data_IF_372554933058
#
_entry.id   IF_372554933058
#
_cell.length_a   1.000
_cell.length_b   1.000
_cell.length_c   1.000
_cell.angle_alpha   90.00
_cell.angle_beta   90.00
_cell.angle_gamma   90.00
#
_symmetry.space_group_name_H-M   'P 1'
#
loop_
_entity.id
_entity.type
_entity.pdbx_description
1 polymer ?
#
# COMPACT_ATOMS: atom_id res chain seq x y z
N UNK A 1 18.98 21.63 16.42
CA UNK A 1 18.93 20.01 15.78
C UNK A 1 19.94 20.61 14.48
N UNK A 2 21.34 19.30 14.12
CA UNK A 2 22.38 19.79 13.44
C UNK A 2 21.67 18.84 11.68
N UNK A 3 21.77 19.29 10.82
CA UNK A 3 21.76 18.85 9.58
C UNK A 3 20.44 18.46 9.27
N UNK A 4 20.12 19.44 9.29
CA UNK A 4 18.38 19.72 9.21
C UNK A 4 17.91 19.12 7.42
N UNK A 5 18.54 19.57 6.41
CA UNK A 5 18.24 19.59 5.10
C UNK A 5 18.75 18.13 4.76
N UNK A 6 19.57 17.43 5.41
CA UNK A 6 19.66 15.76 5.07
C UNK A 6 18.42 15.01 6.26
N UNK A 7 17.88 15.49 7.53
CA UNK A 7 17.03 14.98 7.95
C UNK A 7 15.81 15.40 7.03
N UNK A 8 15.64 16.27 6.34
CA UNK A 8 14.55 16.68 5.42
C UNK A 8 14.70 15.89 4.32
N UNK A 9 15.82 15.32 3.44
CA UNK A 9 16.09 14.67 2.74
C UNK A 9 15.49 12.79 3.12
N UNK A 10 15.74 12.33 4.65
CA UNK A 10 15.70 11.01 4.87
C UNK A 10 14.09 11.22 5.01
N UNK A 11 13.23 12.06 5.18
CA UNK A 11 11.98 11.70 5.38
C UNK A 11 11.41 11.56 3.64
N UNK A 12 11.95 10.79 3.27
CA UNK A 12 10.83 10.15 1.74
C UNK A 12 12.09 10.15 0.69
N UNK A 13 13.19 10.57 0.88
CA UNK A 13 14.42 10.50 -0.50
C UNK A 13 14.97 9.02 -0.46
N UNK A 14 14.19 8.03 0.21
CA UNK A 14 14.74 7.08 0.52
C UNK A 14 16.23 6.60 0.56
N UNK A 15 16.85 5.58 -0.02
CA UNK A 15 18.06 5.31 0.27
C UNK A 15 19.17 5.96 0.30
N UNK A 16 19.20 6.80 -0.77
CA UNK A 16 20.34 8.04 -1.55
C UNK A 16 21.63 8.65 -1.05
N UNK A 17 21.30 8.45 0.89
CA UNK A 17 22.24 9.36 1.67
C UNK A 17 23.07 8.84 2.93
N UNK A 18 22.44 7.62 2.85
CA UNK A 18 23.49 6.59 3.71
C UNK A 18 23.14 5.80 4.46
N UNK A 19 23.73 5.13 5.44
CA UNK A 19 22.95 4.20 6.12
C UNK A 19 22.67 4.49 7.51
N UNK A 20 21.38 4.43 7.84
CA UNK A 20 21.20 4.72 9.27
C UNK A 20 21.31 3.64 10.06
N UNK A 21 21.63 4.36 11.36
CA UNK A 21 22.13 3.30 12.33
C UNK A 21 21.73 3.19 13.92
N UNK A 22 20.34 4.36 13.69
CA UNK A 22 20.07 4.67 14.60
C UNK A 22 18.82 5.59 14.56
N UNK A 23 17.43 5.16 15.39
CA UNK A 23 16.64 5.83 15.02
C UNK A 23 15.87 6.51 16.32
N UNK A 24 15.64 7.64 16.65
CA UNK A 24 15.07 8.36 17.97
C UNK A 24 13.45 8.91 17.38
N UNK A 25 12.43 7.96 17.93
CA UNK A 25 11.20 8.84 17.99
C UNK A 25 10.61 9.03 19.11
N UNK A 26 9.60 10.16 18.31
CA UNK A 26 8.40 10.78 19.11
C UNK A 26 7.52 9.55 19.20
N UNK A 27 7.09 9.26 20.10
CA UNK A 27 6.23 7.87 20.04
C UNK A 27 4.54 8.50 20.52
N UNK A 28 3.75 8.08 19.74
CA UNK A 28 2.01 8.66 19.86
C UNK A 28 1.48 7.45 20.37
N UNK A 29 0.63 7.72 21.55
CA UNK A 29 -0.12 7.16 22.35
C UNK A 29 -1.00 5.59 21.37
N UNK A 30 -0.93 4.34 21.76
CA UNK A 30 -1.02 3.18 20.99
C UNK A 30 -1.54 2.10 21.57
N UNK A 31 -2.81 1.46 21.59
CA UNK A 31 -3.22 0.19 22.27
C UNK A 31 -3.14 0.17 23.89
N UNK A 32 -2.33 -1.07 24.58
CA UNK A 32 -2.08 -2.11 23.83
C UNK A 32 -2.99 -2.72 22.54
N UNK A 33 -4.00 -2.92 23.10
CA UNK A 33 -5.11 -3.52 22.01
C UNK A 33 -6.27 -2.36 20.96
N UNK A 34 -6.20 -2.64 20.10
CA UNK A 34 -6.85 -1.88 18.90
C UNK A 34 -7.95 -3.09 18.74
N UNK A 35 -8.93 -2.46 17.92
CA UNK A 35 -10.19 -3.05 17.43
C UNK A 35 -10.04 -3.23 16.24
N UNK A 36 -9.48 -4.48 15.10
CA UNK A 36 -9.15 -4.75 14.09
C UNK A 36 -10.47 -5.27 13.15
N UNK A 37 -11.06 -4.86 12.40
CA UNK A 37 -12.10 -5.48 11.14
C UNK A 37 -11.40 -6.10 9.99
N UNK A 38 -11.64 -7.33 9.51
CA UNK A 38 -10.99 -7.81 8.35
C UNK A 38 -12.19 -8.88 7.72
N UNK A 39 -13.10 -8.24 7.65
CA UNK A 39 -14.34 -9.77 7.08
C UNK A 39 -14.16 -9.76 6.03
N UNK A 40 -14.40 -10.61 5.29
CA UNK A 40 -13.75 -11.46 3.85
C UNK A 40 -14.97 -11.98 3.34
N UNK A 41 -14.78 -11.15 1.95
CA UNK A 41 -16.07 -11.31 1.23
C UNK A 41 -15.90 -12.13 0.01
N UNK A 42 -16.73 -12.79 -0.80
CA UNK A 42 -16.24 -13.63 -1.74
C UNK A 42 -16.68 -12.52 -3.17
N UNK A 43 -15.85 -12.62 -4.05
CA UNK A 43 -15.32 -11.70 -5.20
C UNK A 43 -17.20 -11.45 -5.49
N UNK A 44 -17.65 -12.54 -5.76
CA UNK A 44 -18.82 -12.52 -6.29
C UNK A 44 -20.13 -11.65 -5.49
N UNK A 45 -19.81 -11.35 -4.26
CA UNK A 45 -19.93 -9.96 -3.39
C UNK A 45 -20.59 -8.73 -4.27
N UNK A 46 -19.12 -8.21 -5.58
CA UNK A 46 -19.35 -7.44 -6.10
C UNK A 46 -18.83 -6.08 -5.47
N UNK A 47 -19.28 -4.83 -6.26
CA UNK A 47 -18.67 -3.48 -6.25
C UNK A 47 -19.59 -2.94 -4.42
N UNK A 48 -20.54 -3.59 -4.36
CA UNK A 48 -21.21 -2.46 -2.82
C UNK A 48 -20.73 -3.04 -1.70
N UNK A 49 -20.17 -3.44 -1.49
CA UNK A 49 -19.04 -3.48 0.07
C UNK A 49 -18.05 -2.69 -0.17
N UNK A 50 -17.26 -2.52 -1.21
CA UNK A 50 -16.29 -2.13 -1.52
C UNK A 50 -16.32 -0.56 -1.83
N UNK A 51 -17.22 0.19 -2.16
CA UNK A 51 -18.11 1.48 -2.53
C UNK A 51 -18.59 1.57 -0.63
N UNK A 52 -19.28 0.94 0.03
CA UNK A 52 -19.72 1.48 1.16
C UNK A 52 -18.07 1.86 1.95
N UNK A 53 -17.69 0.68 1.94
CA UNK A 53 -15.76 0.89 2.40
C UNK A 53 -15.41 2.12 2.32
N UNK A 54 -15.62 2.87 0.89
CA UNK A 54 -14.49 3.70 0.38
C UNK A 54 -14.96 5.13 1.34
N UNK A 55 -16.66 4.82 1.18
CA UNK A 55 -16.89 5.98 1.48
C UNK A 55 -17.24 6.24 3.32
N UNK A 56 -17.16 5.29 3.77
CA UNK A 56 -17.32 4.75 4.98
C UNK A 56 -15.66 5.45 5.90
N UNK A 57 -14.41 4.51 4.93
CA UNK A 57 -13.34 5.26 5.65
C UNK A 57 -12.75 6.79 5.25
N UNK A 58 -13.51 7.16 4.19
CA UNK A 58 -13.15 8.62 4.11
C UNK A 58 -13.85 9.58 4.84
N UNK A 59 -14.59 9.45 5.56
CA UNK A 59 -15.15 10.14 6.75
C UNK A 59 -14.58 9.34 8.06
N UNK A 60 -13.74 8.55 7.96
CA UNK A 60 -13.43 8.10 9.46
C UNK A 60 -11.49 8.43 9.24
N UNK A 61 -11.24 8.50 8.37
CA UNK A 61 -9.68 8.50 8.25
C UNK A 61 -8.64 8.84 9.17
N UNK A 62 -9.22 9.86 10.07
CA UNK A 62 -8.43 10.33 11.01
C UNK A 62 -8.61 9.08 12.29
N UNK A 63 -9.09 8.16 12.35
CA UNK A 63 -9.57 7.18 13.30
C UNK A 63 -9.27 5.93 12.75
N UNK A 64 -9.15 5.25 11.75
CA UNK A 64 -9.43 4.26 10.82
C UNK A 64 -7.85 4.20 9.94
N UNK A 65 -7.49 3.43 9.63
CA UNK A 65 -6.13 2.56 8.80
C UNK A 65 -6.73 1.83 8.08
N UNK A 66 -6.87 2.03 6.87
CA UNK A 66 -7.95 0.69 5.99
C UNK A 66 -7.16 0.30 4.62
N UNK A 67 -7.47 -0.88 4.13
CA UNK A 67 -7.26 -1.08 3.01
C UNK A 67 -8.34 -2.07 2.29
N UNK A 68 -8.87 -2.23 1.36
CA UNK A 68 -9.01 -3.43 0.10
C UNK A 68 -8.06 -4.18 -0.27
N UNK A 69 -7.98 -5.58 0.14
CA UNK A 69 -7.21 -6.62 -0.41
C UNK A 69 -7.65 -7.57 -1.44
N UNK A 70 -7.39 -7.75 -2.27
CA UNK A 70 -7.93 -9.07 -3.42
C UNK A 70 -7.03 -10.26 -3.31
N UNK A 71 -7.51 -11.30 -2.58
CA UNK A 71 -6.50 -12.24 -2.73
C UNK A 71 -7.19 -13.86 -3.25
N UNK A 72 -6.81 -14.86 -2.87
CA UNK A 72 -7.59 -16.26 -2.87
C UNK A 72 -7.42 -16.65 -1.68
N UNK A 73 -8.65 -17.35 -1.47
CA UNK A 73 -8.86 -18.00 -0.31
C UNK A 73 -8.20 -19.59 -0.16
N UNK A 74 -7.19 -19.78 0.47
CA UNK A 74 -6.27 -20.01 0.63
C UNK A 74 -7.28 -21.85 1.28
N UNK A 75 -7.02 -23.42 0.74
CA UNK A 75 -7.49 -24.00 1.84
C UNK A 75 -6.98 -23.97 3.39
N UNK A 76 -7.78 -24.80 3.63
CA UNK A 76 -7.53 -24.93 5.78
C UNK A 76 -8.78 -24.68 6.61
N UNK A 77 -8.52 -24.52 7.60
CA UNK A 77 -9.21 -24.42 8.62
C UNK A 77 -10.50 -22.84 8.39
N UNK A 78 -9.84 -21.80 8.02
CA UNK A 78 -9.98 -20.63 8.05
C UNK A 78 -10.94 -20.05 6.79
N UNK A 79 -10.86 -20.74 6.18
CA UNK A 79 -12.15 -21.08 4.93
C UNK A 79 -13.41 -22.22 4.51
N UNK A 80 -14.41 -21.64 4.83
CA UNK A 80 -15.28 -22.95 4.09
C UNK A 80 -14.86 -23.58 2.78
N UNK A 81 -15.02 -24.93 2.60
CA UNK A 81 -14.69 -25.86 1.49
C UNK A 81 -14.86 -24.93 0.38
N UNK A 82 -16.24 -24.28 0.11
CA UNK A 82 -16.64 -24.03 -0.74
C UNK A 82 -16.09 -22.62 -1.55
N UNK A 83 -15.05 -21.61 -0.71
CA UNK A 83 -14.42 -20.72 -1.00
C UNK A 83 -12.60 -20.97 -1.61
N UNK A 84 -12.25 -22.13 -1.11
CA UNK A 84 -11.12 -22.66 -1.43
C UNK A 84 -10.54 -22.54 -3.07
N UNK A 85 -9.49 -22.22 -2.93
CA UNK A 85 -8.89 -21.49 -4.43
C UNK A 85 -9.93 -20.57 -5.19
N UNK A 86 -10.63 -20.08 -4.56
CA UNK A 86 -12.06 -18.89 -5.20
C UNK A 86 -11.00 -17.41 -4.87
N UNK A 87 -11.48 -16.35 -6.06
CA UNK A 87 -10.91 -15.23 -5.16
C UNK A 87 -12.20 -14.52 -4.24
N UNK A 88 -11.19 -13.81 -3.42
CA UNK A 88 -12.19 -12.77 -1.95
C UNK A 88 -11.63 -11.60 -1.97
N UNK A 89 -12.28 -10.85 -1.39
CA UNK A 89 -11.81 -9.18 -1.01
C UNK A 89 -12.39 -9.01 0.51
N UNK A 90 -10.53 -8.83 0.98
CA UNK A 90 -10.94 -8.36 2.09
C UNK A 90 -11.13 -7.12 3.32
N UNK A 91 -11.85 -6.60 3.62
CA UNK A 91 -11.82 -4.86 4.43
C UNK A 91 -11.15 -4.73 5.57
N UNK A 92 -10.12 -4.47 5.38
CA UNK A 92 -8.83 -5.17 6.32
C UNK A 92 -9.06 -3.01 7.08
N UNK A 93 -9.29 -3.03 8.40
CA UNK A 93 -9.42 -1.90 9.03
C UNK A 93 -8.91 -2.30 10.80
N UNK A 94 -7.77 -1.14 10.88
CA UNK A 94 -7.00 -0.65 12.30
C UNK A 94 -7.72 0.52 12.68
N UNK A 95 -9.07 0.10 13.99
CA UNK A 95 -8.94 1.87 15.21
C UNK A 95 -8.05 1.45 15.81
N UNK A 96 -7.65 2.80 15.72
CA UNK A 96 -6.50 3.33 16.88
C UNK A 96 -7.38 4.43 18.23
N UNK A 97 -8.22 3.41 18.97
CA UNK A 97 -8.70 4.11 20.06
C UNK A 97 -9.17 2.93 21.29
N UNK A 98 -10.38 3.06 21.76
CA UNK A 98 -11.03 2.17 22.80
C UNK A 98 -11.60 1.25 22.07
N UNK A 99 -11.31 -0.13 22.53
CA UNK A 99 -11.53 -1.16 21.94
C UNK A 99 -13.42 -1.60 21.59
N UNK A 100 -13.87 -0.84 22.77
CA UNK A 100 -15.44 -1.26 22.52
C UNK A 100 -15.96 0.08 21.29
N UNK A 101 -15.16 1.45 21.30
CA UNK A 101 -16.30 2.35 20.19
C UNK A 101 -15.35 1.64 18.78
N UNK A 102 -13.94 1.26 18.95
CA UNK A 102 -13.91 0.03 17.62
C UNK A 102 -14.65 -0.55 16.91
N UNK A 103 -14.96 -1.53 18.09
CA UNK A 103 -15.99 -2.43 17.64
C UNK A 103 -17.43 -2.19 16.96
N UNK A 104 -18.06 -1.29 17.66
CA UNK A 104 -19.56 -0.29 17.60
C UNK A 104 -19.17 0.09 16.14
N UNK A 105 -18.05 1.10 16.08
CA UNK A 105 -17.61 2.03 14.74
C UNK A 105 -17.64 0.82 13.76
N UNK A 106 -16.58 -0.37 13.49
CA UNK A 106 -16.33 -1.37 12.29
C UNK A 106 -17.33 -2.35 12.25
N UNK A 107 -18.41 -2.63 12.88
CA UNK A 107 -19.27 -3.68 12.86
C UNK A 107 -20.55 -3.37 11.63
N UNK A 108 -20.57 -1.96 11.20
CA UNK A 108 -21.18 -1.78 9.42
C UNK A 108 -20.26 -2.67 8.37
N UNK A 109 -19.05 -2.89 8.46
CA UNK A 109 -18.34 -3.47 7.59
C UNK A 109 -18.59 -5.26 7.21
N UNK A 110 -18.74 -5.57 8.05
CA UNK A 110 -19.35 -7.24 8.51
C UNK A 110 -20.84 -7.61 8.14
N UNK A 111 -21.58 -6.46 7.99
CA UNK A 111 -22.69 -6.90 7.85
C UNK A 111 -23.35 -6.25 6.35
N UNK A 112 -22.67 -6.27 5.40
CA UNK A 112 -22.74 -5.44 4.10
C UNK A 112 -23.13 -6.38 2.93
N UNK A 113 -22.94 -7.73 3.23
CA UNK A 113 -22.91 -9.43 2.16
C UNK A 113 -22.63 -10.70 2.91
N UNK A 114 -23.08 -11.62 2.58
CA UNK A 114 -22.42 -12.69 2.64
C UNK A 114 -21.18 -12.70 2.42
N UNK A 115 -20.30 -13.25 4.43
CA UNK A 115 -19.19 -13.39 4.19
C UNK A 115 -18.42 -14.74 3.75
N UNK A 116 -17.83 -14.92 3.06
CA UNK A 116 -16.68 -16.08 3.48
C UNK A 116 -16.00 -16.07 4.62
N UNK A 117 -15.77 -15.69 5.16
CA UNK A 117 -15.63 -15.69 6.41
C UNK A 117 -15.02 -14.59 7.17
N UNK A 118 -14.77 -14.17 8.85
CA UNK A 118 -14.46 -13.15 9.08
C UNK A 118 -13.20 -13.45 10.25
N UNK A 119 -12.03 -12.21 10.28
CA UNK A 119 -11.03 -12.03 10.78
C UNK A 119 -11.39 -11.07 12.16
N UNK A 120 -12.32 -10.60 12.00
CA UNK A 120 -12.36 -9.36 12.90
C UNK A 120 -12.30 -9.32 14.59
N UNK A 121 -11.63 -8.60 15.31
CA UNK A 121 -12.11 -9.29 16.77
C UNK A 121 -10.61 -7.79 17.52
N UNK A 122 -11.17 -8.12 18.57
CA UNK A 122 -10.04 -7.10 19.19
C UNK A 122 -8.45 -8.15 19.62
N UNK A 123 -7.42 -7.26 19.29
CA UNK A 123 -6.56 -7.59 18.63
C UNK A 123 -5.36 -6.43 19.56
N UNK A 124 -4.10 -7.50 20.12
CA UNK A 124 -2.87 -7.01 20.74
C UNK A 124 -2.59 -5.98 19.24
N UNK A 125 -1.68 -4.69 19.05
CA UNK A 125 -1.42 -4.11 17.96
C UNK A 125 -0.12 -4.72 17.80
N UNK A 126 0.72 -5.36 18.28
CA UNK A 126 1.73 -5.64 18.03
C UNK A 126 1.86 -7.04 17.63
N UNK A 127 0.89 -7.85 17.48
CA UNK A 127 -0.47 -9.04 16.93
C UNK A 127 -0.46 -8.47 15.44
N UNK A 128 -1.24 -7.29 15.32
CA UNK A 128 -1.52 -6.99 14.03
C UNK A 128 -0.61 -6.59 12.99
N UNK A 129 0.71 -6.06 13.74
CA UNK A 129 1.88 -5.76 13.10
C UNK A 129 2.92 -6.82 12.36
N UNK A 130 2.05 -7.99 12.86
CA UNK A 130 2.90 -8.99 12.43
C UNK A 130 2.01 -10.20 11.24
N UNK A 131 1.01 -9.84 11.63
CA UNK A 131 -0.36 -10.81 10.32
C UNK A 131 0.43 -11.03 9.47
N UNK A 132 1.11 -10.06 8.50
CA UNK A 132 1.25 -10.57 7.11
C UNK A 132 2.97 -11.26 7.15
N UNK A 133 3.58 -11.50 8.24
CA UNK A 133 4.94 -11.65 7.65
C UNK A 133 5.04 -13.12 7.37
N UNK A 134 4.03 -14.21 7.89
CA UNK A 134 4.09 -15.20 6.87
C UNK A 134 3.45 -15.39 5.87
N UNK A 135 3.26 -14.55 4.76
CA UNK A 135 2.61 -14.46 3.88
C UNK A 135 3.39 -14.14 2.49
N UNK A 136 4.52 -13.88 2.95
CA UNK A 136 5.40 -13.61 1.89
C UNK A 136 6.77 -14.15 2.42
N UNK A 137 6.98 -15.31 2.81
CA UNK A 137 9.09 -15.49 3.48
C UNK A 137 9.64 -15.31 2.38
N UNK A 138 10.85 -14.91 2.89
CA UNK A 138 11.79 -14.47 2.24
C UNK A 138 12.64 -15.20 1.61
N UNK A 139 12.44 -14.90 0.49
CA UNK A 139 13.42 -16.18 -0.28
C UNK A 139 12.47 -17.13 -1.28
N UNK A 140 10.95 -17.51 -0.92
CA UNK A 140 10.16 -18.25 -1.05
C UNK A 140 9.50 -18.09 -2.37
N UNK A 141 9.39 -16.84 -2.42
CA UNK A 141 8.51 -16.63 -3.72
C UNK A 141 9.67 -15.20 -4.79
N UNK A 142 9.11 -15.35 -6.09
CA UNK A 142 9.21 -13.96 -6.95
C UNK A 142 8.31 -13.53 -6.86
N UNK A 143 8.55 -11.73 -6.82
CA UNK A 143 8.09 -10.87 -6.27
C UNK A 143 7.51 -9.59 -7.47
N UNK A 144 6.78 -8.78 -8.34
CA UNK A 144 6.80 -7.71 -9.21
C UNK A 144 5.53 -7.00 -8.52
N UNK A 145 5.87 -5.86 -8.04
CA UNK A 145 5.41 -4.76 -7.61
C UNK A 145 4.76 -3.34 -8.37
N UNK A 146 3.72 -3.06 -8.54
CA UNK A 146 3.03 -2.05 -9.39
C UNK A 146 2.31 -1.47 -8.05
N UNK A 147 2.47 -0.10 -7.94
CA UNK A 147 1.38 0.54 -7.78
C UNK A 147 1.48 2.07 -8.61
N UNK A 148 -0.16 2.75 -7.90
CA UNK A 148 -0.29 3.96 -8.65
C UNK A 148 -1.03 4.55 -7.69
N UNK A 149 -1.06 5.73 -7.58
CA UNK A 149 -1.68 7.12 -6.80
C UNK A 149 -2.93 7.30 -7.54
N UNK A 150 -3.89 6.99 -7.46
CA UNK A 150 -5.31 7.83 -7.83
C UNK A 150 -5.88 8.88 -7.36
N UNK A 151 -6.58 9.69 -8.38
CA UNK A 151 -7.11 11.27 -8.02
C UNK A 151 -8.44 10.75 -7.20
N UNK A 152 -9.04 9.65 -7.25
CA UNK A 152 -10.59 8.99 -6.58
C UNK A 152 -10.44 8.04 -6.71
N UNK A 153 -11.33 7.50 -5.98
CA UNK A 153 -11.69 5.99 -6.17
C UNK A 153 -12.89 5.70 -6.08
N UNK A 154 -13.44 5.82 -8.11
CA UNK A 154 -14.87 5.92 -8.57
C UNK A 154 -15.03 4.64 -8.60
N UNK A 155 -16.30 4.31 -8.87
CA UNK A 155 -16.88 2.71 -9.27
C UNK A 155 -16.28 2.36 -9.99
N UNK A 156 -15.78 2.55 -10.96
CA UNK A 156 -15.26 2.25 -12.28
C UNK A 156 -13.96 1.82 -12.10
N UNK A 157 -13.12 2.54 -11.29
CA UNK A 157 -11.63 1.98 -10.78
C UNK A 157 -12.25 0.68 -9.92
N UNK A 158 -13.54 0.86 -9.02
CA UNK A 158 -13.44 -0.14 -8.17
C UNK A 158 -14.01 -1.59 -8.87
N UNK A 159 -14.36 -1.62 -10.39
CA UNK A 159 -15.06 -2.52 -11.18
C UNK A 159 -13.74 -3.04 -11.76
N UNK A 160 -13.02 -2.30 -12.46
CA UNK A 160 -11.58 -2.10 -13.04
C UNK A 160 -10.71 -3.08 -11.61
N UNK A 161 -10.54 -3.00 -10.46
CA UNK A 161 -9.69 -3.61 -9.44
C UNK A 161 -10.52 -5.02 -9.44
N UNK A 162 -11.87 -5.13 -9.24
CA UNK A 162 -12.55 -6.37 -8.98
C UNK A 162 -12.21 -7.20 -10.39
N UNK A 163 -12.16 -6.67 -11.71
CA UNK A 163 -12.01 -7.92 -12.83
C UNK A 163 -10.49 -7.81 -13.00
N UNK A 164 -9.34 -7.29 -13.17
CA UNK A 164 -7.85 -7.31 -12.94
C UNK A 164 -8.04 -8.75 -11.66
N UNK A 165 -8.54 -8.53 -10.53
CA UNK A 165 -8.24 -9.55 -9.29
C UNK A 165 -8.57 -10.80 -9.83
N UNK A 166 -9.79 -10.77 -10.97
CA UNK A 166 -10.67 -12.48 -10.95
C UNK A 166 -9.78 -13.22 -12.12
N UNK A 167 -8.45 -12.24 -13.30
CA UNK A 167 -7.69 -12.91 -13.54
C UNK A 167 -6.14 -12.70 -13.20
N UNK A 168 -6.01 -12.63 -11.81
CA UNK A 168 -4.49 -12.87 -11.48
C UNK A 168 -4.07 -14.18 -11.85
N UNK A 169 -2.69 -14.55 -11.97
CA UNK A 169 -2.48 -15.97 -12.59
C UNK A 169 -1.90 -16.53 -11.58
N UNK A 170 -1.50 -16.00 -10.21
CA UNK A 170 -1.19 -17.00 -9.02
C UNK A 170 -2.17 -16.72 -8.30
N UNK A 171 -2.92 -18.11 -7.06
CA UNK A 171 -3.33 -18.09 -6.18
C UNK A 171 -2.47 -16.92 -5.11
N UNK A 172 -1.25 -16.62 -4.87
CA UNK A 172 -0.54 -15.99 -4.18
C UNK A 172 -0.25 -14.43 -4.51
N UNK A 173 -0.79 -14.26 -5.65
CA UNK A 173 -0.63 -12.61 -6.56
C UNK A 173 -2.03 -11.87 -5.04
N UNK A 174 -1.50 -10.71 -4.78
CA UNK A 174 -3.16 -9.70 -4.27
C UNK A 174 -2.83 -8.33 -4.62
N UNK A 175 -3.80 -7.86 -5.08
CA UNK A 175 -3.42 -6.67 -5.21
C UNK A 175 -4.60 -5.53 -4.31
N UNK A 176 -4.40 -4.38 -4.25
CA UNK A 176 -5.12 -3.64 -3.34
C UNK A 176 -5.46 -2.46 -3.05
N UNK A 177 -6.62 -2.08 -2.96
CA UNK A 177 -6.98 -0.22 -2.94
C UNK A 177 -6.77 0.57 -1.26
N UNK A 178 -6.05 0.96 -1.38
CA UNK A 178 -5.20 1.73 0.13
C UNK A 178 -5.83 3.18 0.52
N UNK A 179 -6.33 3.26 1.31
CA UNK A 179 -6.66 4.70 1.63
C UNK A 179 -5.60 5.52 2.38
N UNK A 180 -5.19 6.75 1.97
CA UNK A 180 -4.41 7.44 2.55
C UNK A 180 -4.43 9.09 2.90
N UNK A 181 -5.56 9.02 3.47
CA UNK A 181 -6.31 10.14 3.75
C UNK A 181 -5.69 10.38 5.70
N UNK A 182 -6.45 11.24 6.32
CA UNK A 182 -6.27 11.98 7.64
C UNK A 182 -5.11 12.84 7.78
N UNK A 183 -4.18 12.03 8.91
CA UNK A 183 -3.16 12.91 9.06
C UNK A 183 -2.18 13.20 8.17
N UNK A 184 -1.67 11.79 7.53
CA UNK A 184 -1.03 12.36 6.66
C UNK A 184 -1.05 13.07 5.32
N UNK A 185 -2.28 13.44 5.03
CA UNK A 185 -2.81 14.22 4.01
C UNK A 185 -2.52 15.57 3.94
N UNK A 186 -2.96 15.92 5.76
CA UNK A 186 -2.66 17.31 6.09
C UNK A 186 -1.01 17.69 6.17
N UNK A 187 0.06 16.92 5.65
CA UNK A 187 1.32 17.55 5.60
C UNK A 187 1.88 18.36 4.15
N UNK A 188 1.92 19.50 4.66
CA UNK A 188 2.60 20.39 3.46
C UNK A 188 4.29 19.62 2.44
N UNK A 189 3.65 19.54 1.20
CA UNK A 189 4.78 18.93 0.16
C UNK A 189 5.55 18.92 0.58
N UNK A 190 6.34 20.32 0.91
CA UNK A 190 7.44 21.04 1.17
C UNK A 190 8.42 20.30 2.67
N UNK A 191 7.67 19.77 3.29
CA UNK A 191 7.86 19.33 4.93
C UNK A 191 8.60 18.88 5.24
N UNK A 192 8.54 17.46 4.15
CA UNK A 192 9.60 16.54 3.51
C UNK A 192 9.86 15.67 2.55
N UNK A 193 10.67 15.37 1.87
CA UNK A 193 10.98 14.55 1.04
C UNK A 193 10.05 13.92 0.11
N UNK A 194 9.09 13.26 0.91
CA UNK A 194 8.01 12.70 0.10
C UNK A 194 7.77 13.32 -0.99
N UNK A 195 7.07 14.98 -0.61
CA UNK A 195 6.62 15.28 -1.41
C UNK A 195 5.44 15.55 -1.33
N UNK A 196 4.02 15.91 -1.94
CA UNK A 196 2.94 16.09 -2.09
C UNK A 196 2.25 14.68 -1.81
N UNK A 197 1.29 14.90 -0.77
CA UNK A 197 0.50 13.96 0.43
C UNK A 197 -1.27 14.08 -0.30
N UNK A 198 -1.17 14.66 -0.91
CA UNK A 198 -2.68 15.26 -1.10
C UNK A 198 -3.34 13.77 -1.87
N UNK A 199 -2.87 12.85 -1.98
CA UNK A 199 -3.82 11.25 -2.73
C UNK A 199 -4.38 11.22 -1.53
N UNK A 200 -5.47 10.90 -2.11
CA UNK A 200 -6.17 9.91 -0.71
C UNK A 200 -6.42 8.39 -1.31
N UNK A 201 -5.55 7.96 -2.36
CA UNK A 201 -6.17 6.63 -2.34
C UNK A 201 -4.47 6.07 -3.63
N UNK A 202 -3.89 4.88 -3.28
CA UNK A 202 -3.72 3.93 -4.38
C UNK A 202 -4.03 2.60 -4.64
N UNK A 203 -4.01 2.31 -5.80
CA UNK A 203 -4.22 0.66 -6.40
C UNK A 203 -2.82 0.37 -6.55
N UNK A 204 -2.07 -0.99 -5.90
CA UNK A 204 -1.59 -1.67 -6.01
C UNK A 204 -1.91 -3.20 -6.78
N UNK A 205 -0.83 -4.03 -7.42
CA UNK A 205 -0.93 -4.58 -8.01
C UNK A 205 0.38 -5.63 -7.71
N UNK A 206 0.58 -6.62 -7.08
CA UNK A 206 1.67 -7.30 -6.12
C UNK A 206 1.82 -8.33 -6.32
N UNK A 207 1.98 -8.87 -8.00
CA UNK A 207 2.07 -10.14 -8.33
C UNK A 207 2.88 -10.96 -7.51
N UNK A 208 2.54 -12.37 -7.25
CA UNK A 208 3.74 -12.80 -6.16
C UNK A 208 3.65 -14.85 -6.56
N UNK A 209 4.35 -15.10 -7.08
CA UNK A 209 4.61 -16.58 -7.79
C UNK A 209 5.34 -17.27 -7.50
N UNK A 210 5.96 -18.70 -7.14
CA UNK A 210 6.83 -19.25 -6.49
C UNK A 210 8.09 -19.66 -8.06
N UNK A 211 7.36 -19.94 -8.78
CA UNK A 211 8.17 -20.82 -10.04
C UNK A 211 8.53 -19.45 -11.66
N UNK A 212 9.72 -19.66 -11.54
CA UNK A 212 10.63 -18.76 -12.74
C UNK A 212 9.84 -18.79 -13.97
N UNK A 213 9.40 -19.88 -14.23
CA UNK A 213 8.84 -20.15 -15.61
C UNK A 213 7.33 -19.69 -16.22
N UNK A 214 6.65 -19.02 -14.61
CA UNK A 214 5.36 -18.18 -14.44
C UNK A 214 5.79 -16.66 -14.61
N UNK A 215 6.88 -15.93 -14.87
CA UNK A 215 7.43 -14.25 -14.81
C UNK A 215 6.63 -14.01 -15.40
N UNK A 216 6.87 -14.19 -17.00
CA UNK A 216 6.58 -13.78 -17.75
C UNK A 216 4.45 -13.58 -17.67
N UNK A 217 3.92 -14.12 -17.33
CA UNK A 217 2.29 -14.12 -16.86
C UNK A 217 1.75 -12.97 -15.92
N UNK A 218 2.98 -13.18 -14.82
CA UNK A 218 2.69 -12.49 -13.47
C UNK A 218 3.08 -11.01 -13.67
N UNK A 219 4.33 -10.46 -14.57
CA UNK A 219 5.20 -9.81 -14.62
C UNK A 219 3.83 -9.10 -15.85
N UNK A 220 3.53 -9.44 -17.08
CA UNK A 220 2.30 -8.77 -17.88
C UNK A 220 0.96 -8.64 -16.93
N UNK A 221 0.65 -9.45 -16.28
CA UNK A 221 -0.64 -9.37 -15.59
C UNK A 221 -0.53 -7.68 -14.56
N UNK A 222 0.35 -7.23 -14.00
CA UNK A 222 0.79 -6.53 -13.35
C UNK A 222 1.01 -5.17 -13.67
N UNK A 223 1.49 -5.10 -14.69
CA UNK A 223 1.92 -4.25 -16.31
C UNK A 223 0.48 -4.09 -16.43
N UNK A 224 -0.36 -4.62 -17.07
CA UNK A 224 -1.55 -4.58 -17.65
C UNK A 224 -2.69 -3.57 -16.76
N UNK A 225 -2.74 -4.49 -15.73
CA UNK A 225 -3.72 -3.97 -14.56
C UNK A 225 -2.79 -2.10 -13.94
N UNK A 226 -1.48 -1.91 -14.19
CA UNK A 226 -1.48 -1.18 -13.67
C UNK A 226 -1.35 0.20 -15.06
N UNK A 227 -1.62 -0.34 -15.99
CA UNK A 227 -1.83 1.01 -17.67
C UNK A 227 -3.36 0.77 -17.46
N UNK A 228 -4.03 -0.33 -16.99
CA UNK A 228 -5.68 0.13 -17.03
C UNK A 228 -6.37 0.95 -16.01
N UNK A 229 -5.39 1.48 -15.36
CA UNK A 229 -5.66 2.21 -14.13
C UNK A 229 -5.39 3.62 -14.32
N UNK A 230 -4.43 3.87 -15.65
CA UNK A 230 -3.75 5.31 -16.35
C UNK A 230 -5.07 6.48 -15.83
N UNK A 231 -6.35 6.53 -16.46
CA UNK A 231 -7.13 6.74 -16.76
C UNK A 231 -8.00 7.77 -15.12
N UNK A 232 -7.42 7.13 -14.27
CA UNK A 232 -8.18 7.17 -12.85
C UNK A 232 -6.35 7.87 -12.01
N UNK A 233 -5.71 7.64 -12.35
CA UNK A 233 -4.19 8.17 -12.12
C UNK A 233 -4.22 10.01 -11.46
N UNK A 234 -3.69 9.91 -10.13
CA UNK A 234 -3.25 11.38 -10.28
C UNK A 234 -2.06 11.53 -10.82
N UNK A 235 -1.92 12.66 -11.78
CA UNK A 235 -1.24 13.30 -12.52
C UNK A 235 0.19 13.61 -12.05
N UNK A 236 1.38 12.26 -12.28
CA UNK A 236 3.21 12.83 -12.24
C UNK A 236 3.24 12.10 -10.90
N UNK A 237 2.71 10.83 -10.87
CA UNK A 237 2.99 10.40 -8.99
C UNK A 237 3.15 8.86 -9.25
N UNK A 238 4.57 8.33 -9.31
CA UNK A 238 5.04 6.62 -8.73
C UNK A 238 5.10 6.56 -7.62
N UNK A 239 4.63 5.60 -7.15
CA UNK A 239 5.03 5.10 -5.50
C UNK A 239 6.33 4.39 -5.58
N UNK A 240 7.44 4.96 -5.25
CA UNK A 240 9.19 4.74 -5.23
C UNK A 240 9.10 2.92 -4.96
N UNK A 241 8.16 2.74 -3.76
CA UNK A 241 8.28 1.42 -3.11
C UNK A 241 7.83 0.44 -3.74
N UNK A 242 7.00 0.47 -4.81
CA UNK A 242 6.67 -0.39 -5.61
C UNK A 242 6.67 -0.06 -7.70
N UNK A 243 7.75 0.14 -7.84
CA UNK A 243 8.12 0.79 -8.83
C UNK A 243 8.10 -0.15 -9.89
N UNK A 244 7.81 -1.75 -9.76
CA UNK A 244 8.38 -2.48 -10.62
C UNK A 244 9.64 -2.70 -11.11
N UNK A 245 10.39 -4.56 -10.90
CA UNK A 245 11.69 -4.21 -10.81
C UNK A 245 12.31 -3.80 -12.45
N UNK A 246 13.18 -3.33 -12.61
CA UNK A 246 13.98 -3.28 -14.00
C UNK A 246 13.10 -1.55 -14.88
N UNK A 247 11.97 -1.03 -14.10
CA UNK A 247 11.88 0.00 -14.68
C UNK A 247 12.01 1.56 -13.53
N UNK A 248 13.42 1.29 -13.45
CA UNK A 248 13.70 2.26 -12.33
C UNK A 248 14.07 2.97 -13.78
N UNK A 249 14.31 4.39 -13.66
CA UNK A 249 14.69 5.44 -14.55
C UNK A 249 15.00 7.16 -13.98
N UNK A 250 15.64 7.90 -14.12
CA UNK A 250 15.33 8.89 -13.81
C UNK A 250 14.71 9.29 -13.89
N UNK A 251 13.71 9.26 -14.99
CA UNK A 251 12.73 10.00 -15.65
C UNK A 251 11.24 9.82 -14.36
N UNK A 252 11.39 8.40 -13.92
CA UNK A 252 10.78 7.83 -12.80
C UNK A 252 10.89 8.69 -11.68
N UNK A 253 12.03 8.62 -10.79
CA UNK A 253 12.56 9.16 -10.05
C UNK A 253 12.54 10.85 -9.95
N UNK A 254 12.77 11.52 -11.02
CA UNK A 254 12.26 12.77 -11.08
C UNK A 254 10.87 13.22 -11.01
N UNK A 255 10.12 12.46 -11.76
CA UNK A 255 8.50 12.37 -11.23
C UNK A 255 7.72 12.17 -10.23
N UNK A 256 8.21 11.33 -9.31
CA UNK A 256 7.56 10.79 -8.13
C UNK A 256 8.44 12.10 -7.10
N UNK A 257 9.22 12.11 -6.92
CA UNK A 257 10.01 13.40 -5.84
C UNK A 257 9.31 15.23 -6.17
N UNK A 258 9.01 15.12 -7.78
CA UNK A 258 8.35 16.10 -8.01
C UNK A 258 9.16 17.35 -8.08
N UNK A 259 8.68 18.73 -7.57
CA UNK A 259 9.23 19.75 -7.48
C UNK A 259 10.12 19.53 -6.28
N UNK A 260 10.05 18.75 -5.25
CA UNK A 260 11.56 18.37 -4.60
C UNK A 260 12.40 17.89 -4.77
N UNK A 261 12.84 17.55 -6.10
CA UNK A 261 13.71 16.60 -6.74
C UNK A 261 15.37 17.43 -6.69
N UNK A 262 14.75 18.86 -7.39
CA UNK A 262 16.06 19.82 -7.39
C UNK A 262 16.83 20.19 -5.96
N UNK A 263 15.86 20.12 -5.12
CA UNK A 263 16.30 19.87 -3.48
C UNK A 263 17.19 18.76 -2.94
N UNK A 264 16.71 17.86 -3.61
CA UNK A 264 17.18 16.23 -3.28
C UNK A 264 18.55 16.57 -4.08
N UNK A 265 18.49 16.60 -4.69
CA UNK A 265 19.69 16.41 -5.41
C UNK A 265 20.94 17.47 -5.38
N UNK A 266 20.49 18.60 -5.01
CA UNK A 266 21.42 19.36 -4.16
C UNK A 266 21.89 19.11 -3.00
N UNK A 267 21.36 18.05 -1.82
CA UNK A 267 21.52 17.39 -0.39
C UNK A 267 22.49 16.59 -0.85
N UNK A 268 22.04 15.67 -2.04
CA UNK A 268 23.04 14.58 -2.25
C UNK A 268 24.33 14.78 -2.90
N UNK A 269 24.30 16.04 -3.44
CA UNK A 269 25.96 16.63 -4.29
C UNK A 269 26.32 17.17 -2.79
N UNK A 270 26.11 17.32 -1.51
CA UNK A 270 26.78 17.68 -0.50
C UNK A 270 27.14 16.80 0.43
N UNK A 271 26.34 15.47 0.24
CA UNK A 271 26.41 14.42 1.38
C UNK A 271 27.26 13.22 0.89
N UNK A 272 26.47 13.27 -0.46
CA UNK A 272 27.32 11.74 -1.21
C UNK A 272 27.37 12.65 -2.66
N UNK A 273 28.50 13.02 -2.99
CA UNK A 273 28.78 13.61 -4.30
C UNK A 273 29.49 12.47 -5.09
N UNK A 274 29.94 11.37 -4.66
CA UNK A 274 30.59 10.48 -5.52
C UNK A 274 29.25 9.53 -6.10
N UNK A 275 28.17 9.74 -5.21
CA UNK A 275 26.85 8.56 -5.83
C UNK A 275 27.41 7.90 -5.33
N UNK A 276 27.62 7.73 -4.13
CA UNK A 276 28.05 5.55 -3.64
C UNK A 276 26.86 5.09 -3.42
N UNK A 277 25.68 6.23 -2.72
CA UNK A 277 24.16 5.31 -2.74
C UNK A 277 23.49 5.26 -3.31
N UNK A 278 23.70 4.52 -4.43
CA UNK A 278 22.99 4.32 -6.04
C UNK A 278 21.94 2.93 -6.61
N UNK A 279 21.99 2.56 -5.52
CA UNK A 279 21.34 0.73 -5.57
C UNK A 279 19.64 1.05 -5.80
N UNK A 280 18.97 2.17 -5.59
CA UNK A 280 17.25 2.18 -5.53
C UNK A 280 17.20 2.86 -6.42
N UNK A 281 16.01 4.09 -6.33
CA UNK A 281 15.74 5.17 -7.24
C UNK A 281 16.55 6.19 -7.34
N UNK A 282 17.83 6.08 -7.92
CA UNK A 282 19.05 6.82 -7.53
C UNK A 282 18.35 8.95 -7.90
N UNK A 283 18.82 9.26 -7.03
CA UNK A 283 19.06 10.69 -6.96
C UNK A 283 20.31 11.33 -7.29
N UNK A 284 20.72 11.91 -8.57
CA UNK A 284 21.77 12.37 -9.31
C UNK A 284 22.08 13.60 -8.22
N UNK A 285 23.52 13.62 -8.03
CA UNK A 285 23.80 14.51 -7.27
C UNK A 285 23.94 15.85 -8.36
N UNK A 286 23.72 17.24 -7.89
CA UNK A 286 23.24 18.06 -8.70
C UNK A 286 24.36 19.22 -8.09
N UNK A 287 24.91 19.94 -8.62
CA UNK A 287 25.79 21.25 -7.96
C UNK A 287 24.66 22.75 -7.81
#
# INVERSE_FOLDING_TARGET
MENQDLLWALRGGGGNFGVVVKFEFALHPMGPEVMFAAPIYPLSAGLEPIRFWRDFVARNSDRVASLCEFSTAAEGEDFPKEYWGKRVYTLACVYNGDAAEGEALLKPLTELAPLATDFSGRMNYADVQQLFDTLIPFGDYRCYWKARYLSELSDEMIDLAISNAKVAPSDNTISSLWNFGGATARVPAAATAFGDRSMGWMYSLDAIWPDEADDSKNITWSREGWNAAEPYAQEGRAYLNFPGHGEDGEDLTREAFGANYTRLAQIKAKYDPENVFRFNQNITPEA
#
